data_IF_268703928165
#
_entry.id   IF_268703928165
#
_cell.length_a   1.000
_cell.length_b   1.000
_cell.length_c   1.000
_cell.angle_alpha   90.00
_cell.angle_beta   90.00
_cell.angle_gamma   90.00
#
_symmetry.space_group_name_H-M   'P 1'
#
loop_
_entity.id
_entity.type
_entity.pdbx_description
1 polymer ?
#
# COMPACT_ATOMS: atom_id res chain seq x y z
N UNK A 1 -17.64 5.97 13.00
CA UNK A 1 -17.38 4.74 12.14
C UNK A 1 -16.64 5.33 10.80
N UNK A 2 -17.37 5.09 9.61
CA UNK A 2 -16.72 4.90 8.55
C UNK A 2 -16.17 6.31 8.55
N UNK A 3 -16.67 7.33 8.90
CA UNK A 3 -16.05 8.96 8.94
C UNK A 3 -15.12 9.13 9.53
N UNK A 4 -14.86 8.50 10.54
CA UNK A 4 -13.37 8.73 11.61
C UNK A 4 -12.50 7.58 10.71
N UNK A 5 -12.71 6.76 10.06
CA UNK A 5 -11.68 5.98 9.13
C UNK A 5 -11.63 6.74 8.06
N UNK A 6 -12.39 7.48 7.13
CA UNK A 6 -11.95 8.35 6.04
C UNK A 6 -11.26 9.52 6.53
N UNK A 7 -11.34 10.45 7.58
CA UNK A 7 -10.36 10.93 8.23
C UNK A 7 -8.75 10.88 8.26
N UNK A 8 -8.80 9.62 9.36
CA UNK A 8 -7.93 8.98 9.80
C UNK A 8 -6.85 8.86 8.17
N UNK A 9 -7.49 7.86 7.03
CA UNK A 9 -7.21 7.69 6.08
C UNK A 9 -6.36 9.43 5.19
N UNK A 10 -7.36 10.35 5.34
CA UNK A 10 -6.62 11.40 4.70
C UNK A 10 -5.31 11.91 5.64
N UNK A 11 -5.14 11.29 6.56
CA UNK A 11 -3.92 11.81 7.37
C UNK A 11 -2.70 11.02 6.85
N UNK A 12 -2.97 9.82 6.40
CA UNK A 12 -1.91 9.13 5.86
C UNK A 12 -1.27 9.52 4.40
N UNK A 13 -2.76 10.06 3.75
CA UNK A 13 -2.42 10.58 2.73
C UNK A 13 -1.65 11.26 2.08
N UNK A 14 -2.28 12.72 2.95
CA UNK A 14 -1.57 13.89 3.28
C UNK A 14 -0.22 13.88 3.92
N UNK A 15 0.01 12.87 4.57
CA UNK A 15 1.59 12.49 5.27
C UNK A 15 2.68 12.19 4.32
N UNK A 16 2.38 11.22 3.20
CA UNK A 16 3.04 10.75 2.79
C UNK A 16 2.95 11.41 1.08
N UNK A 17 4.57 11.44 0.82
CA UNK A 17 4.35 11.72 -1.36
C UNK A 17 4.05 10.93 -1.81
N UNK A 18 3.94 9.48 -1.42
CA UNK A 18 3.42 8.45 -2.24
C UNK A 18 2.50 7.72 -1.54
N UNK A 19 1.21 7.82 -2.12
CA UNK A 19 0.12 7.30 -1.42
C UNK A 19 0.20 6.01 -1.42
N UNK A 20 0.17 5.63 0.04
CA UNK A 20 0.68 3.82 0.42
C UNK A 20 -1.18 3.50 0.89
N UNK A 21 -1.21 2.72 0.16
CA UNK A 21 -2.67 1.49 0.07
C UNK A 21 -2.30 1.08 1.54
N UNK A 22 -1.15 0.22 2.20
CA UNK A 22 -1.35 -0.34 3.61
C UNK A 22 -1.18 0.70 4.44
N UNK A 23 -0.44 1.73 4.09
CA UNK A 23 -1.18 2.96 5.49
C UNK A 23 -2.67 3.36 5.74
N UNK A 24 -3.15 3.61 4.38
CA UNK A 24 -4.84 3.50 4.46
C UNK A 24 -5.45 2.21 4.84
N UNK A 25 -5.19 1.37 4.68
CA UNK A 25 -5.75 -0.29 4.90
C UNK A 25 -5.40 -0.42 6.71
N UNK A 26 -4.74 0.08 7.39
CA UNK A 26 -4.50 -0.11 8.37
C UNK A 26 -5.45 1.21 9.53
N UNK A 27 -4.80 2.13 9.22
CA UNK A 27 -5.61 3.75 9.59
C UNK A 27 -6.97 3.55 9.42
N UNK A 28 -7.63 3.56 8.47
CA UNK A 28 -8.73 3.57 8.10
C UNK A 28 -9.35 2.51 9.29
N UNK A 29 -9.74 1.49 9.69
CA UNK A 29 -10.15 0.29 10.26
C UNK A 29 -9.85 0.96 11.87
N UNK A 30 -8.25 1.23 12.09
CA UNK A 30 -7.67 1.79 12.94
C UNK A 30 -9.13 2.90 13.45
N UNK A 31 -8.40 3.47 12.73
CA UNK A 31 -9.56 4.98 13.33
C UNK A 31 -10.84 4.77 13.47
N UNK A 32 -11.42 4.33 12.72
CA UNK A 32 -13.22 3.60 12.89
C UNK A 32 -13.20 2.78 14.30
N UNK A 33 -12.02 2.14 14.77
CA UNK A 33 -12.23 0.57 15.81
C UNK A 33 -11.98 2.11 17.33
N UNK A 34 -10.85 3.27 16.93
CA UNK A 34 -10.70 4.14 17.82
C UNK A 34 -12.06 5.02 18.62
N UNK A 35 -12.14 5.43 17.31
CA UNK A 35 -13.87 6.43 17.63
C UNK A 35 -15.37 5.89 18.56
N UNK A 36 -15.05 4.68 17.95
CA UNK A 36 -16.18 3.91 18.26
C UNK A 36 -15.80 3.43 19.51
N UNK A 37 -15.18 2.85 20.18
CA UNK A 37 -14.46 3.33 21.54
C UNK A 37 -14.76 4.08 22.57
N UNK A 38 -14.26 5.28 22.03
CA UNK A 38 -14.47 6.55 23.09
C UNK A 38 -15.73 6.84 23.15
N UNK A 39 -16.73 6.62 21.75
CA UNK A 39 -17.72 6.79 22.17
C UNK A 39 -18.94 6.05 23.26
N UNK A 40 -18.64 4.68 23.24
CA UNK A 40 -18.44 4.10 24.30
C UNK A 40 -18.54 4.11 25.56
N UNK A 41 -17.47 5.02 25.84
CA UNK A 41 -16.65 5.03 27.09
C UNK A 41 -17.69 6.51 27.47
N UNK A 42 -18.30 7.07 26.47
CA UNK A 42 -18.65 8.67 26.81
C UNK A 42 -20.20 8.57 26.46
N UNK A 43 -20.82 7.40 25.85
CA UNK A 43 -22.04 7.17 25.98
C UNK A 43 -23.18 7.49 27.55
N UNK A 44 -22.73 6.70 28.33
CA UNK A 44 -23.09 6.80 29.45
C UNK A 44 -23.20 8.00 30.52
N UNK A 45 -22.64 8.80 30.56
CA UNK A 45 -22.22 10.19 30.58
C UNK A 45 -23.03 11.39 30.01
N UNK A 46 -23.68 11.06 28.84
CA UNK A 46 -24.55 12.26 27.96
C UNK A 46 -25.91 12.35 28.30
N UNK A 47 -26.39 13.22 28.33
CA UNK A 47 -27.50 13.67 28.81
C UNK A 47 -28.74 13.64 27.56
N UNK A 48 -30.10 13.10 28.35
CA UNK A 48 -30.44 12.88 26.23
C UNK A 48 -31.07 14.07 26.09
N UNK A 49 -30.95 13.56 24.23
CA UNK A 49 -31.55 14.82 23.50
C UNK A 49 -29.96 15.78 23.04
N UNK A 50 -28.90 15.48 24.00
CA UNK A 50 -27.50 15.69 23.17
C UNK A 50 -26.87 14.63 22.66
N UNK A 51 -27.10 13.58 22.57
CA UNK A 51 -26.22 12.06 21.80
C UNK A 51 -25.88 12.68 20.58
N UNK A 52 -26.31 13.15 20.04
CA UNK A 52 -26.28 13.28 18.37
C UNK A 52 -24.78 14.73 18.20
N UNK A 53 -24.89 15.82 19.05
CA UNK A 53 -23.96 16.71 19.15
C UNK A 53 -23.04 16.30 19.64
N UNK A 54 -22.89 15.48 20.99
CA UNK A 54 -21.39 14.81 21.66
C UNK A 54 -21.11 14.23 20.36
N UNK A 55 -21.79 13.08 19.88
CA UNK A 55 -21.21 11.90 19.14
C UNK A 55 -20.39 13.01 18.22
N UNK A 56 -21.20 13.77 17.17
CA UNK A 56 -20.42 14.62 16.52
C UNK A 56 -19.28 15.24 16.55
N UNK A 57 -19.03 16.10 17.98
CA UNK A 57 -17.61 16.67 18.39
C UNK A 57 -16.45 15.56 19.02
N UNK A 58 -17.21 14.85 19.78
CA UNK A 58 -16.10 13.16 19.51
C UNK A 58 -15.50 13.13 18.72
N UNK A 59 -16.19 12.62 17.49
CA UNK A 59 -15.84 12.16 16.10
C UNK A 59 -14.92 13.45 15.84
N UNK A 60 -15.03 14.45 15.66
CA UNK A 60 -14.23 15.40 15.02
C UNK A 60 -12.96 15.73 15.90
N UNK A 61 -12.78 15.89 16.93
CA UNK A 61 -11.76 16.00 18.03
C UNK A 61 -11.10 14.50 18.18
N UNK A 62 -11.87 13.46 18.22
CA UNK A 62 -10.78 11.72 17.77
C UNK A 62 -9.90 11.87 16.44
N UNK A 63 -10.97 12.43 15.87
CA UNK A 63 -10.86 12.38 14.14
C UNK A 63 -9.23 13.37 14.03
N UNK A 64 -9.20 14.18 14.28
CA UNK A 64 -8.40 15.49 14.39
C UNK A 64 -7.56 14.83 14.37
N UNK A 65 -7.38 14.14 15.83
CA UNK A 65 -5.79 13.74 16.70
C UNK A 65 -5.53 12.60 15.54
N UNK A 66 -6.49 11.66 15.48
CA UNK A 66 -5.64 10.43 14.70
C UNK A 66 -5.54 11.35 13.64
N UNK A 67 -6.09 12.13 12.90
CA UNK A 67 -5.08 12.27 11.82
C UNK A 67 -3.88 13.32 11.64
N UNK A 68 -3.62 13.79 12.69
CA UNK A 68 -2.30 14.49 13.13
C UNK A 68 -1.58 13.42 13.48
N UNK A 69 -1.69 11.83 13.90
CA UNK A 69 -0.99 10.90 14.34
C UNK A 69 -0.58 10.21 13.26
N UNK A 70 -1.63 10.29 12.36
CA UNK A 70 -1.14 9.35 11.39
C UNK A 70 -0.35 10.29 10.39
N UNK A 71 -0.80 11.70 10.30
CA UNK A 71 0.54 12.49 9.29
C UNK A 71 2.07 12.23 9.74
N UNK A 72 2.14 12.75 11.16
CA UNK A 72 3.53 12.74 11.89
C UNK A 72 4.16 11.48 12.10
N UNK A 73 2.88 10.13 12.47
CA UNK A 73 4.10 8.94 12.39
C UNK A 73 4.11 7.84 11.18
N UNK A 74 3.05 7.51 10.22
CA UNK A 74 3.35 7.12 9.53
C UNK A 74 3.96 7.52 8.38
N UNK A 75 4.10 8.92 7.81
CA UNK A 75 4.75 9.49 6.65
C UNK A 75 6.26 9.30 6.88
N UNK A 76 6.65 10.07 8.16
CA UNK A 76 7.88 9.73 8.28
C UNK A 76 8.48 7.78 8.28
N UNK A 77 7.83 6.55 8.94
CA UNK A 77 7.99 5.82 8.97
C UNK A 77 7.83 4.97 7.30
N UNK A 78 6.95 5.57 6.73
CA UNK A 78 6.55 5.21 5.17
C UNK A 78 8.37 5.71 4.42
N UNK A 79 8.54 6.83 5.14
CA UNK A 79 9.85 7.30 3.42
C UNK A 79 11.22 6.06 4.66
N UNK A 80 11.28 6.18 5.91
CA UNK A 80 12.16 5.11 6.36
C UNK A 80 12.05 3.84 5.42
N UNK A 81 11.22 3.08 5.66
CA UNK A 81 10.67 2.08 5.12
C UNK A 81 11.12 2.01 3.42
N UNK A 82 10.65 3.04 2.79
CA UNK A 82 11.09 3.08 0.65
C UNK A 82 12.88 3.31 0.97
N UNK A 83 13.52 3.90 2.04
CA UNK A 83 14.72 3.93 1.92
C UNK A 83 15.59 2.75 2.13
N UNK A 84 14.74 1.86 3.33
CA UNK A 84 15.74 0.53 3.36
C UNK A 84 15.53 -0.50 2.38
N UNK A 85 14.07 -0.50 1.35
CA UNK A 85 13.97 -1.06 0.16
C UNK A 85 14.21 -0.28 -0.89
N UNK A 86 14.54 0.82 -1.47
CA UNK A 86 15.27 1.29 -2.04
C UNK A 86 17.01 0.75 -2.03
N UNK A 87 17.55 1.55 -1.18
CA UNK A 87 19.06 0.49 -1.00
C UNK A 87 19.35 -0.69 -1.22
N UNK A 88 18.15 -1.42 -1.08
CA UNK A 88 18.14 -3.32 -1.46
C UNK A 88 18.30 -3.43 -2.97
N UNK A 89 17.15 -2.75 -3.22
CA UNK A 89 17.02 -2.50 -4.73
C UNK A 89 18.29 -1.85 -5.41
N UNK A 90 19.15 -0.67 -5.14
CA UNK A 90 20.10 -0.47 -5.39
C UNK A 90 21.37 -1.32 -5.22
N UNK A 91 21.85 -1.78 -4.47
CA UNK A 91 22.35 -2.77 -3.98
C UNK A 91 22.19 -4.02 -5.30
N UNK A 92 20.96 -4.56 -5.19
CA UNK A 92 21.06 -5.73 -5.86
C UNK A 92 21.42 -5.11 -7.47
N UNK A 93 20.64 -3.73 -7.67
CA UNK A 93 21.06 -3.58 -9.36
C UNK A 93 22.58 -3.59 -9.24
N UNK A 94 23.30 -2.77 -8.52
CA UNK A 94 25.15 -3.05 -8.89
C UNK A 94 25.23 -4.44 -8.85
N UNK A 95 24.83 -5.87 -8.40
CA UNK A 95 25.21 -6.87 -9.19
C UNK A 95 25.10 -7.46 -10.77
N UNK A 96 24.66 -6.53 -10.96
CA UNK A 96 23.70 -6.66 -12.91
C UNK A 96 23.16 -7.46 -13.03
N UNK A 97 22.11 -8.63 -11.76
CA UNK A 97 21.49 -9.23 -11.78
C UNK A 97 20.20 -8.96 -11.52
N UNK A 98 19.63 -8.18 -12.44
CA UNK A 98 18.25 -7.89 -12.67
C UNK A 98 16.91 -8.54 -12.12
N UNK A 99 17.05 -9.94 -12.56
CA UNK A 99 16.31 -10.95 -12.44
C UNK A 99 15.75 -11.19 -10.99
N UNK A 100 16.79 -11.02 -9.77
CA UNK A 100 16.59 -10.94 -8.49
C UNK A 100 15.80 -10.25 -7.71
N UNK A 101 15.35 -8.73 -8.78
CA UNK A 101 14.35 -8.03 -8.45
C UNK A 101 12.87 -8.36 -8.36
N UNK A 102 12.69 -9.93 -8.64
CA UNK A 102 11.57 -10.05 -8.83
C UNK A 102 11.21 -10.67 -7.65
N UNK A 103 12.03 -11.21 -6.86
CA UNK A 103 11.95 -12.04 -5.63
C UNK A 103 11.58 -11.15 -4.44
N UNK A 104 11.73 -9.69 -4.42
CA UNK A 104 11.15 -8.58 -4.05
C UNK A 104 10.07 -8.16 -4.38
N UNK A 105 9.89 -8.00 -5.77
CA UNK A 105 9.25 -6.84 -6.23
C UNK A 105 7.70 -7.85 -6.35
N UNK A 106 7.66 -9.52 -6.60
CA UNK A 106 6.46 -9.70 -6.50
C UNK A 106 5.48 -10.19 -4.78
N UNK A 107 6.32 -10.57 -3.52
CA UNK A 107 5.35 -10.45 -2.53
C UNK A 107 5.34 -8.80 -2.57
N UNK A 108 5.73 -7.82 -2.83
CA UNK A 108 4.98 -6.27 -2.25
C UNK A 108 4.16 -5.50 -3.33
N UNK A 109 3.99 -6.51 -4.59
CA UNK A 109 2.58 -6.51 -5.87
C UNK A 109 1.30 -6.84 -4.46
N UNK A 110 1.68 -8.41 -4.09
CA UNK A 110 0.50 -8.51 -3.06
C UNK A 110 0.58 -7.70 -1.65
N UNK A 111 1.17 -7.42 -1.20
CA UNK A 111 0.90 -6.50 -0.30
C UNK A 111 0.49 -5.10 -0.79
N UNK A 112 0.16 -4.88 -1.58
CA UNK A 112 -0.20 -3.55 -2.30
C UNK A 112 0.81 -2.63 -1.62
N UNK A 113 2.05 -3.16 -2.00
CA UNK A 113 3.42 -2.02 -1.81
C UNK A 113 3.58 -1.78 -3.14
N UNK A 114 3.14 -2.22 -4.21
CA UNK A 114 3.85 -1.70 -5.81
C UNK A 114 3.68 0.17 -5.77
N UNK A 115 2.71 0.51 -5.61
CA UNK A 115 2.87 1.97 -5.81
C UNK A 115 4.35 2.66 -5.05
N UNK A 116 4.49 1.93 -3.51
CA UNK A 116 5.54 2.70 -3.22
C UNK A 116 6.95 2.11 -3.85
N UNK A 117 7.10 0.97 -4.51
CA UNK A 117 8.00 0.40 -5.07
C UNK A 117 8.54 1.42 -6.29
N UNK A 118 7.44 1.32 -7.41
CA UNK A 118 6.84 2.44 -8.70
C UNK A 118 7.52 3.40 -8.70
N UNK A 119 7.01 4.05 -7.54
CA UNK A 119 6.69 5.55 -7.87
C UNK A 119 8.08 6.22 -6.81
N UNK A 120 8.38 5.53 -5.69
CA UNK A 120 9.40 5.98 -4.28
C UNK A 120 10.77 5.66 -5.32
N UNK A 121 10.92 4.71 -6.00
CA UNK A 121 12.00 3.94 -6.51
C UNK A 121 12.32 4.07 -7.85
N UNK A 122 11.49 3.08 -8.69
CA UNK A 122 11.86 3.10 -10.02
C UNK A 122 11.73 4.18 -11.29
N UNK A 123 10.64 4.95 -10.64
CA UNK A 123 10.31 6.16 -11.24
C UNK A 123 11.44 6.89 -11.46
N UNK A 124 11.85 7.37 -10.01
CA UNK A 124 13.68 8.20 -9.90
C UNK A 124 14.49 7.73 -10.74
N UNK A 125 14.91 6.55 -10.49
CA UNK A 125 15.89 5.49 -10.79
C UNK A 125 15.72 5.74 -12.61
N UNK A 126 14.37 5.52 -13.09
CA UNK A 126 14.34 5.32 -14.52
C UNK A 126 14.45 6.85 -14.69
N UNK A 127 13.96 7.79 -14.17
CA UNK A 127 14.10 9.28 -15.02
C UNK A 127 15.94 9.71 -15.14
N UNK A 128 16.34 9.02 -13.90
CA UNK A 128 18.22 9.76 -13.37
C UNK A 128 18.77 9.04 -14.74
N UNK A 129 18.58 7.54 -15.09
CA UNK A 129 19.11 6.61 -16.28
C UNK A 129 18.67 6.96 -17.61
N UNK A 130 17.66 7.11 -18.09
CA UNK A 130 17.08 7.61 -19.52
C UNK A 130 17.69 9.60 -19.30
N UNK A 131 17.84 10.38 -18.53
CA UNK A 131 18.54 11.43 -18.74
C UNK A 131 20.13 11.34 -19.36
N UNK A 132 20.78 10.08 -19.07
CA UNK A 132 22.17 10.33 -19.16
C UNK A 132 21.63 9.17 -20.40
N UNK A 133 20.99 8.21 -20.59
CA UNK A 133 21.18 7.30 -21.46
C UNK A 133 19.90 7.05 -22.66
N UNK A 134 19.00 8.42 -22.47
CA UNK A 134 17.34 8.53 -23.13
C UNK A 134 16.39 7.06 -23.12
N UNK A 135 17.07 5.98 -22.17
CA UNK A 135 16.44 4.89 -22.45
C UNK A 135 16.50 4.69 -20.68
N UNK A 136 15.65 3.43 -20.17
CA UNK A 136 15.80 2.73 -18.88
C UNK A 136 14.79 1.59 -18.47
N UNK A 137 15.51 0.78 -18.22
CA UNK A 137 15.47 -0.88 -17.85
C UNK A 137 14.45 -0.43 -16.87
N UNK A 138 14.31 0.35 -15.35
CA UNK A 138 13.25 0.15 -14.65
C UNK A 138 12.21 0.97 -14.98
N UNK A 139 12.20 1.31 -16.06
CA UNK A 139 10.48 1.05 -16.05
C UNK A 139 9.44 -0.13 -16.60
N UNK A 140 10.42 -0.72 -17.06
CA UNK A 140 9.88 -1.98 -17.06
C UNK A 140 10.22 -3.42 -16.41
N UNK A 141 10.88 -3.13 -15.31
CA UNK A 141 11.04 -3.99 -13.82
C UNK A 141 9.75 -4.01 -13.30
N UNK A 142 8.96 -2.81 -13.24
CA UNK A 142 7.39 -3.12 -11.89
C UNK A 142 6.62 -3.62 -12.95
N UNK A 143 6.11 -3.53 -14.45
CA UNK A 143 5.05 -3.66 -15.40
C UNK A 143 5.88 -5.10 -16.06
N UNK A 144 6.70 -5.88 -15.81
CA UNK A 144 7.14 -7.24 -16.46
C UNK A 144 6.13 -8.41 -15.77
N UNK A 145 5.25 -8.94 -16.90
CA UNK A 145 4.53 -9.69 -15.80
C UNK A 145 5.17 -11.29 -16.02
N UNK A 146 6.53 -11.52 -16.44
CA UNK A 146 6.74 -12.28 -16.88
C UNK A 146 7.21 -13.57 -15.29
N UNK A 147 7.45 -12.92 -14.40
CA UNK A 147 7.36 -13.61 -13.07
C UNK A 147 5.95 -14.37 -12.54
N UNK A 148 4.94 -13.14 -12.20
CA UNK A 148 3.73 -13.58 -12.25
C UNK A 148 3.31 -14.81 -13.01
N UNK A 149 3.28 -14.32 -14.43
CA UNK A 149 3.29 -15.88 -15.39
C UNK A 149 3.62 -16.99 -14.83
N UNK A 150 4.81 -16.93 -14.59
CA UNK A 150 5.79 -18.15 -14.20
C UNK A 150 5.26 -18.41 -12.83
N UNK A 151 4.44 -17.77 -11.94
CA UNK A 151 3.81 -18.21 -10.56
C UNK A 151 2.58 -18.89 -10.95
N UNK A 152 1.88 -18.53 -11.71
CA UNK A 152 0.60 -18.47 -12.33
C UNK A 152 0.51 -20.26 -13.53
N UNK A 153 1.53 -19.81 -14.12
CA UNK A 153 1.89 -21.88 -14.80
C UNK A 153 2.46 -22.66 -13.40
N UNK A 154 3.22 -22.77 -12.84
CA UNK A 154 3.43 -23.20 -11.60
C UNK A 154 2.19 -23.54 -10.88
N UNK A 155 1.39 -22.77 -10.75
CA UNK A 155 -0.34 -22.61 -9.92
C UNK A 155 -0.88 -23.86 -10.59
N UNK A 156 -1.64 -23.53 -11.73
CA UNK A 156 -1.88 -24.42 -13.08
C UNK A 156 -1.09 -25.45 -13.17
N UNK A 157 0.01 -25.94 -13.39
CA UNK A 157 0.57 -27.07 -13.32
C UNK A 157 0.41 -28.31 -12.25
N UNK A 158 0.89 -27.24 -11.10
CA UNK A 158 1.33 -28.29 -9.70
C UNK A 158 0.74 -27.43 -8.38
N UNK A 159 -0.33 -26.84 -8.79
CA UNK A 159 -1.40 -26.57 -7.30
C UNK A 159 -1.83 -27.39 -7.04
N UNK A 160 -2.59 -26.81 -5.72
CA UNK A 160 -3.61 -27.64 -5.39
C UNK A 160 -4.95 -27.21 -4.87
N UNK A 161 -6.26 -27.90 -4.91
CA UNK A 161 -7.46 -27.27 -4.65
C UNK A 161 -7.59 -25.78 -5.43
N UNK A 162 -8.42 -24.88 -4.95
CA UNK A 162 -8.54 -23.56 -5.56
C UNK A 162 -7.90 -23.01 -6.70
N UNK A 163 -6.06 -23.09 -5.68
CA UNK A 163 -5.28 -22.50 -6.57
C UNK A 163 -4.89 -23.02 -7.90
N UNK A 164 -5.17 -24.20 -8.33
CA UNK A 164 -5.33 -25.08 -9.58
C UNK A 164 -6.02 -24.37 -10.56
N UNK A 165 -7.41 -24.56 -9.96
CA UNK A 165 -8.38 -23.82 -10.59
C UNK A 165 -9.02 -22.75 -11.29
N UNK A 166 -8.00 -21.72 -10.46
CA UNK A 166 -8.36 -20.05 -10.23
C UNK A 166 -7.06 -19.25 -11.08
N UNK A 167 -5.69 -20.54 -11.54
CA UNK A 167 -4.70 -19.83 -11.95
C UNK A 167 -4.98 -19.84 -13.73
N UNK A 168 -5.54 -20.43 -14.57
CA UNK A 168 -5.85 -20.58 -15.90
C UNK A 168 -6.61 -19.22 -16.22
N UNK A 169 -7.61 -18.96 -15.84
CA UNK A 169 -8.48 -17.63 -15.57
C UNK A 169 -7.52 -16.60 -15.28
N UNK A 170 -6.87 -16.64 -14.08
CA UNK A 170 -5.90 -15.83 -13.74
C UNK A 170 -4.79 -15.59 -14.90
N UNK A 171 -3.97 -15.98 -15.41
CA UNK A 171 -3.48 -16.26 -16.40
C UNK A 171 -3.66 -15.11 -17.45
N UNK A 172 -5.06 -15.15 -17.75
CA UNK A 172 -5.08 -14.65 -18.96
C UNK A 172 -5.54 -12.81 -18.20
N UNK A 173 -6.58 -12.74 -17.28
CA UNK A 173 -6.72 -11.75 -17.11
C UNK A 173 -5.01 -11.06 -16.46
N UNK A 174 -3.89 -11.55 -16.09
CA UNK A 174 -2.72 -10.82 -15.50
C UNK A 174 -1.77 -10.68 -16.67
N UNK A 175 -1.90 -12.07 -17.99
CA UNK A 175 -0.94 -11.65 -18.81
C UNK A 175 -1.37 -10.61 -20.14
N UNK A 176 -2.74 -10.85 -20.37
CA UNK A 176 -2.99 -9.71 -21.19
C UNK A 176 -4.08 -8.61 -20.34
N UNK A 177 -4.22 -8.52 -19.40
CA UNK A 177 -5.35 -7.49 -18.72
C UNK A 177 -3.90 -6.98 -17.77
N UNK A 178 -3.10 -7.00 -17.91
CA UNK A 178 -2.02 -6.72 -17.00
C UNK A 178 -2.02 -6.02 -15.48
N UNK A 179 -3.21 -6.46 -14.87
CA UNK A 179 -3.47 -6.94 -14.03
C UNK A 179 -2.82 -8.06 -12.70
N UNK A 180 -2.11 -7.36 -11.56
CA UNK A 180 -1.14 -8.06 -11.09
C UNK A 180 -1.68 -8.61 -9.86
N UNK A 181 -2.77 -8.16 -9.57
CA UNK A 181 -3.56 -8.57 -8.32
C UNK A 181 -4.58 -9.36 -8.08
#
# INVERSE_FOLDING_TARGET
GAVAGAIGTMGVIVGADIPMFVGAMIMGPLSAWVVVQVDKRIQHRIPSGFEMVVNNFSLGIVGMLLCLFAYEIVGPSVTAANLFVKSGIEALVATGFLPLLAIINEPAKVLFLNNAIDQGIYYPLGLQAAAETGKSIFFMVASNPGPGLGMLLAYAKFGQGLSKRSAPSAIIIHFFGGIHE
#
